data_IF_646079747633
#
_entry.id   IF_646079747633
#
_cell.length_a   1.000
_cell.length_b   1.000
_cell.length_c   1.000
_cell.angle_alpha   90.00
_cell.angle_beta   90.00
_cell.angle_gamma   90.00
#
_symmetry.space_group_name_H-M   'P 1'
#
loop_
_entity.id
_entity.type
_entity.pdbx_description
1 polymer ?
#
# COMPACT_ATOMS: atom_id res chain seq x y z
N UNK A 1 -6.58 -16.09 6.90
CA UNK A 1 -4.97 -16.29 5.70
C UNK A 1 -5.04 -15.95 4.55
N UNK A 2 -3.75 -14.52 4.02
CA UNK A 2 -4.03 -14.00 3.30
C UNK A 2 -3.93 -15.11 1.65
N UNK A 3 -3.87 -14.15 0.97
CA UNK A 3 -3.01 -14.86 -0.45
C UNK A 3 -2.14 -14.02 -1.10
N UNK A 4 -0.82 -14.35 -1.45
CA UNK A 4 -0.12 -13.24 -2.66
C UNK A 4 -0.33 -13.66 -3.77
N UNK A 5 -0.50 -12.13 -4.53
CA UNK A 5 -1.05 -12.43 -5.68
C UNK A 5 0.05 -11.57 -6.37
N UNK A 6 0.78 -11.51 -8.00
CA UNK A 6 1.50 -10.65 -8.29
C UNK A 6 0.82 -9.71 -8.99
N UNK A 7 1.65 -8.41 -8.59
CA UNK A 7 0.43 -7.06 -9.63
C UNK A 7 0.33 -7.05 -10.80
N UNK A 8 1.46 -8.22 -11.35
CA UNK A 8 1.06 -8.00 -12.98
C UNK A 8 -0.53 -9.29 -13.50
N UNK A 9 -1.09 -10.05 -12.67
CA UNK A 9 -1.92 -10.60 -12.42
C UNK A 9 -3.30 -9.69 -12.35
N UNK A 10 -2.87 -9.21 -11.29
CA UNK A 10 -3.79 -7.98 -11.01
C UNK A 10 -4.60 -7.12 -12.16
N UNK A 11 -3.48 -6.74 -12.55
CA UNK A 11 -2.93 -5.44 -13.37
C UNK A 11 -4.36 -6.28 -14.90
N UNK A 12 -3.61 -7.37 -15.36
CA UNK A 12 -4.08 -8.22 -16.10
C UNK A 12 -5.66 -8.66 -16.44
N UNK A 13 -6.19 -8.63 -14.85
CA UNK A 13 -7.19 -9.09 -14.87
C UNK A 13 -8.45 -7.61 -14.98
N UNK A 14 -7.89 -6.51 -14.25
CA UNK A 14 -8.28 -5.92 -14.27
C UNK A 14 -8.49 -5.28 -15.58
N UNK A 15 -7.57 -5.13 -16.58
CA UNK A 15 -7.66 -4.34 -17.54
C UNK A 15 -8.29 -5.07 -18.92
N UNK A 16 -8.31 -6.50 -18.45
CA UNK A 16 -9.44 -7.55 -18.94
C UNK A 16 -10.55 -6.96 -18.80
N UNK A 17 -10.57 -6.67 -17.18
CA UNK A 17 -12.40 -6.06 -17.54
C UNK A 17 -12.74 -4.31 -17.87
N UNK A 18 -11.61 -3.74 -17.66
CA UNK A 18 -12.36 -2.41 -18.70
C UNK A 18 -12.69 -2.32 -19.45
N UNK A 19 -11.44 -3.29 -20.33
CA UNK A 19 -11.60 -3.39 -22.14
C UNK A 19 -12.68 -3.84 -22.94
N UNK A 20 -13.18 -4.88 -21.80
CA UNK A 20 -14.80 -4.82 -21.99
C UNK A 20 -16.00 -4.64 -21.91
N UNK A 21 -16.02 -3.33 -20.73
CA UNK A 21 -16.50 -2.42 -20.30
C UNK A 21 -16.98 -1.22 -20.91
N UNK A 22 -18.27 -1.09 -21.74
CA UNK A 22 -18.56 -0.08 -23.10
C UNK A 22 -18.96 0.79 -21.83
N UNK A 23 -19.04 1.33 -20.79
CA UNK A 23 -19.57 2.28 -19.63
C UNK A 23 -18.37 3.07 -19.28
N UNK A 24 -16.62 2.78 -19.53
CA UNK A 24 -15.39 3.09 -19.25
C UNK A 24 -14.81 3.42 -20.18
N UNK A 25 -14.55 4.79 -20.21
CA UNK A 25 -13.89 5.28 -21.45
C UNK A 25 -12.50 5.29 -21.00
N UNK A 26 -11.47 4.84 -21.09
CA UNK A 26 -10.02 4.67 -20.73
C UNK A 26 -9.23 5.19 -21.81
N UNK A 27 -7.93 5.99 -21.27
CA UNK A 27 -7.35 6.88 -22.24
C UNK A 27 -6.02 6.95 -21.36
N UNK A 28 -5.13 5.94 -22.31
CA UNK A 28 -3.47 6.11 -21.97
C UNK A 28 -2.91 6.98 -22.67
N UNK A 29 -1.67 7.25 -21.89
CA UNK A 29 -0.84 8.27 -22.40
C UNK A 29 -1.62 9.68 -22.18
N UNK A 30 -2.27 9.98 -21.61
CA UNK A 30 -3.04 11.03 -21.01
C UNK A 30 -2.74 11.41 -19.50
N UNK A 31 -2.59 12.76 -19.57
CA UNK A 31 -2.46 13.48 -18.07
C UNK A 31 -3.07 14.70 -17.85
N UNK A 32 -3.47 14.59 -16.64
CA UNK A 32 -4.57 16.04 -16.19
C UNK A 32 -3.18 16.59 -16.00
N UNK A 33 -3.65 17.95 -16.40
CA UNK A 33 -2.57 19.06 -16.42
C UNK A 33 -2.89 20.10 -15.47
N UNK A 34 -4.97 20.30 -15.74
CA UNK A 34 -5.26 21.30 -14.70
C UNK A 34 -6.98 20.80 -14.52
N UNK A 35 -7.42 21.09 -13.37
CA UNK A 35 -8.97 21.30 -12.53
C UNK A 35 -9.37 22.20 -12.29
N UNK A 36 -10.56 22.55 -12.67
CA UNK A 36 -11.63 24.07 -12.56
C UNK A 36 -12.60 23.27 -11.76
N UNK A 37 -12.89 23.82 -10.37
CA UNK A 37 -14.55 23.90 -9.84
C UNK A 37 -15.56 24.52 -10.44
N UNK A 38 -16.36 24.00 -11.01
CA UNK A 38 -17.91 24.86 -11.57
C UNK A 38 -19.06 24.20 -10.70
N UNK A 39 -20.19 24.90 -10.71
CA UNK A 39 -21.20 24.97 -10.58
C UNK A 39 -21.91 23.71 -11.07
N UNK A 40 -21.75 22.50 -9.96
CA UNK A 40 -22.77 21.26 -10.25
C UNK A 40 -21.44 20.51 -11.21
N UNK A 41 -20.39 20.34 -11.76
CA UNK A 41 -19.48 19.47 -11.79
C UNK A 41 -18.08 20.82 -11.69
N UNK A 42 -16.92 19.35 -12.19
CA UNK A 42 -15.53 19.62 -12.41
C UNK A 42 -15.18 19.56 -13.69
N UNK A 43 -14.22 20.70 -14.24
CA UNK A 43 -13.46 20.38 -15.82
C UNK A 43 -11.78 20.36 -15.69
N UNK A 44 -12.45 19.04 -16.75
CA UNK A 44 -10.56 18.92 -15.96
C UNK A 44 -10.25 18.83 -17.21
N UNK A 45 -8.48 19.37 -17.58
CA UNK A 45 -7.78 19.71 -19.17
C UNK A 45 -7.01 18.42 -19.13
N UNK A 46 -6.91 17.72 -19.81
CA UNK A 46 -5.88 16.83 -20.42
C UNK A 46 -4.73 17.47 -20.76
N UNK A 47 -3.42 16.76 -21.16
CA UNK A 47 -2.30 16.89 -21.87
C UNK A 47 -2.51 17.57 -23.30
N UNK A 48 -2.99 16.67 -24.01
CA UNK A 48 -3.46 17.26 -25.24
C UNK A 48 -4.33 18.44 -25.56
N UNK A 49 -5.04 19.42 -24.61
CA UNK A 49 -5.66 20.63 -24.63
C UNK A 49 -6.99 19.72 -24.51
N UNK A 50 -7.39 18.84 -24.41
CA UNK A 50 -8.95 17.97 -24.62
C UNK A 50 -9.33 18.46 -23.26
N UNK A 51 -10.34 19.19 -22.97
CA UNK A 51 -11.37 19.33 -21.66
C UNK A 51 -12.54 18.12 -21.54
N UNK A 52 -12.57 17.63 -20.48
CA UNK A 52 -13.72 16.79 -19.71
C UNK A 52 -14.62 16.97 -18.81
N UNK A 53 -15.12 17.77 -18.43
CA UNK A 53 -16.34 18.07 -17.43
C UNK A 53 -17.08 16.47 -16.96
N UNK A 54 -16.71 16.36 -15.54
CA UNK A 54 -17.21 15.28 -14.62
C UNK A 54 -18.21 15.62 -13.34
N UNK A 55 -18.78 15.21 -13.01
CA UNK A 55 -19.53 15.29 -11.84
C UNK A 55 -18.21 15.25 -10.14
N UNK A 56 -17.49 14.49 -10.78
CA UNK A 56 -16.66 13.85 -9.26
C UNK A 56 -15.38 13.54 -10.18
N UNK A 57 -14.15 13.76 -9.62
CA UNK A 57 -12.69 13.48 -10.01
C UNK A 57 -12.20 12.56 -9.06
N UNK A 58 -11.75 11.37 -9.12
CA UNK A 58 -10.66 10.64 -8.29
C UNK A 58 -9.54 10.97 -8.40
N UNK A 59 -8.43 11.04 -7.43
CA UNK A 59 -7.24 10.96 -7.64
C UNK A 59 -6.83 9.63 -7.17
N UNK A 60 -6.26 8.77 -7.93
CA UNK A 60 -5.30 7.81 -7.77
C UNK A 60 -3.85 8.13 -8.45
N UNK A 61 -3.05 8.43 -8.20
CA UNK A 61 -1.81 9.29 -9.11
C UNK A 61 -0.96 8.98 -7.99
N UNK A 62 -1.00 8.28 -7.27
CA UNK A 62 0.01 7.74 -6.42
C UNK A 62 0.56 8.64 -5.38
N UNK A 63 1.71 8.25 -5.31
CA UNK A 63 2.43 8.72 -4.15
C UNK A 63 2.53 10.43 -3.72
N UNK A 64 3.21 10.56 -5.09
CA UNK A 64 3.28 12.26 -5.67
C UNK A 64 2.49 12.97 -6.71
N UNK A 65 0.90 12.44 -5.81
CA UNK A 65 -0.29 13.05 -6.53
C UNK A 65 -0.29 14.43 -7.02
N UNK A 66 0.08 14.89 -8.21
CA UNK A 66 -0.27 15.93 -8.73
C UNK A 66 -1.69 16.79 -8.37
N UNK A 67 -2.88 16.04 -8.60
CA UNK A 67 -3.77 16.10 -7.87
C UNK A 67 -4.21 16.81 -7.07
N UNK A 68 -3.40 15.73 -5.69
CA UNK A 68 -3.66 16.74 -4.55
C UNK A 68 -2.91 17.85 -3.90
N UNK A 69 -1.42 18.07 -4.93
CA UNK A 69 -0.58 19.34 -5.14
C UNK A 69 -1.42 20.56 -5.53
N UNK A 70 -2.15 20.08 -6.67
CA UNK A 70 -3.35 20.82 -7.84
C UNK A 70 -4.42 21.57 -7.09
N UNK A 71 -4.52 21.14 -5.68
CA UNK A 71 -5.75 20.79 -4.99
C UNK A 71 -5.34 21.51 -3.18
N UNK A 72 -4.13 22.37 -4.11
CA UNK A 72 -3.73 22.38 -2.11
C UNK A 72 -4.24 21.58 -0.82
N UNK A 73 -3.83 20.14 -1.06
CA UNK A 73 -4.36 19.35 -0.28
C UNK A 73 -2.56 18.79 0.19
N UNK A 74 -2.15 19.45 1.90
CA UNK A 74 -1.30 19.35 1.83
C UNK A 74 -1.19 17.38 2.71
N UNK A 75 -0.06 17.08 2.88
CA UNK A 75 0.46 15.85 3.07
C UNK A 75 1.30 16.33 4.22
N UNK A 76 0.82 15.30 5.62
CA UNK A 76 1.73 15.30 7.22
C UNK A 76 2.23 13.97 6.85
N UNK A 77 3.27 13.78 7.67
CA UNK A 77 4.15 12.44 7.56
C UNK A 77 5.87 12.39 7.91
N UNK A 78 6.55 11.86 7.55
CA UNK A 78 7.91 11.90 7.67
C UNK A 78 8.41 10.66 6.85
N UNK A 79 10.15 10.44 6.49
CA UNK A 79 11.00 9.42 6.25
C UNK A 79 11.54 9.17 6.83
N UNK A 80 11.40 7.38 6.99
CA UNK A 80 12.61 6.48 7.86
C UNK A 80 13.89 7.04 7.58
N UNK A 81 14.16 7.12 6.83
CA UNK A 81 15.63 6.90 6.29
C UNK A 81 16.52 5.53 6.23
N UNK A 82 14.88 4.65 5.51
CA UNK A 82 15.11 3.56 5.19
C UNK A 82 14.48 3.25 3.98
N UNK A 83 15.29 2.63 3.05
CA UNK A 83 15.09 1.96 1.53
C UNK A 83 14.38 0.72 2.17
N UNK A 84 13.69 -0.11 0.79
CA UNK A 84 13.23 -1.55 0.95
C UNK A 84 13.90 -1.56 -0.62
N UNK A 85 14.38 -2.84 -0.52
CA UNK A 85 15.27 -3.68 -1.21
C UNK A 85 14.26 -4.50 -2.44
N UNK A 86 13.86 -4.82 -2.68
CA UNK A 86 13.02 -5.65 -3.48
C UNK A 86 13.26 -6.46 -4.78
N UNK A 87 13.49 -7.70 -4.45
CA UNK A 87 13.75 -8.74 -6.44
C UNK A 87 13.43 -9.60 -6.05
N UNK A 88 13.07 -10.33 -6.81
CA UNK A 88 12.62 -11.94 -6.92
C UNK A 88 13.83 -13.28 -6.53
N UNK A 89 13.44 -13.81 -6.17
CA UNK A 89 14.21 -15.44 -5.94
C UNK A 89 13.78 -16.62 -6.37
N UNK A 90 14.43 -17.51 -7.71
CA UNK A 90 14.00 -18.88 -7.76
C UNK A 90 15.07 -19.97 -6.73
N UNK A 91 14.52 -20.58 -5.98
CA UNK A 91 15.35 -21.37 -4.98
C UNK A 91 14.98 -22.83 -5.09
N UNK A 92 16.22 -23.71 -4.00
CA UNK A 92 15.42 -25.52 -4.36
C UNK A 92 14.38 -26.02 -3.59
N UNK A 93 14.37 -25.44 -2.01
CA UNK A 93 13.33 -25.98 -1.16
C UNK A 93 12.09 -25.13 -2.00
N UNK A 94 10.91 -25.90 -1.23
CA UNK A 94 9.53 -25.42 -0.87
C UNK A 94 9.40 -24.64 0.03
N UNK A 95 8.64 -23.21 -0.57
CA UNK A 95 8.56 -22.36 0.30
C UNK A 95 6.88 -23.11 1.24
N UNK A 96 6.39 -24.01 0.96
CA UNK A 96 5.17 -24.42 1.62
C UNK A 96 4.14 -23.49 1.58
N UNK A 97 3.81 -22.34 0.49
CA UNK A 97 2.93 -21.45 1.25
C UNK A 97 3.24 -20.52 2.14
N UNK A 98 4.12 -20.43 3.15
CA UNK A 98 4.49 -19.89 4.14
C UNK A 98 5.43 -18.34 3.61
N UNK A 99 4.71 -16.57 4.30
CA UNK A 99 5.54 -15.83 3.92
C UNK A 99 6.32 -15.92 5.00
N UNK A 100 7.61 -15.16 5.04
CA UNK A 100 8.25 -15.24 6.36
C UNK A 100 8.69 -13.72 6.88
N UNK A 101 8.81 -13.50 7.59
CA UNK A 101 9.36 -12.11 8.43
C UNK A 101 10.73 -12.08 9.62
N UNK A 102 11.65 -11.59 8.91
CA UNK A 102 12.94 -11.00 10.31
C UNK A 102 12.72 -9.89 10.43
N UNK A 103 13.00 -9.59 11.83
CA UNK A 103 12.71 -8.45 12.14
C UNK A 103 14.29 -7.95 12.37
N UNK A 104 15.19 -7.33 11.53
CA UNK A 104 16.63 -6.88 11.65
C UNK A 104 16.59 -5.50 12.26
N UNK A 105 17.55 -4.94 13.24
CA UNK A 105 18.02 -3.56 13.50
C UNK A 105 17.73 -2.53 12.18
N UNK A 106 17.80 -2.81 11.07
CA UNK A 106 17.60 -1.81 10.12
C UNK A 106 16.58 -1.49 9.52
N UNK A 107 15.63 -3.04 9.90
CA UNK A 107 14.32 -3.11 9.44
C UNK A 107 13.99 -4.81 8.87
N UNK A 108 13.01 -4.74 8.85
CA UNK A 108 12.33 -5.93 8.40
C UNK A 108 13.06 -6.30 6.75
N UNK A 109 13.09 -7.54 6.94
CA UNK A 109 13.59 -8.47 5.80
C UNK A 109 12.16 -9.92 5.44
N UNK A 110 11.28 -9.10 4.30
CA UNK A 110 9.97 -10.16 4.40
C UNK A 110 10.46 -11.50 3.36
N UNK A 111 10.47 -12.40 3.08
CA UNK A 111 10.17 -13.74 2.07
C UNK A 111 8.40 -13.83 2.35
N UNK A 112 8.16 -13.28 0.83
CA UNK A 112 6.62 -13.54 0.17
C UNK A 112 6.94 -14.94 -0.58
N UNK A 113 5.87 -15.63 -0.43
CA UNK A 113 5.67 -17.06 -1.31
C UNK A 113 5.19 -16.27 -2.85
N UNK A 114 5.69 -17.03 -4.01
CA UNK A 114 5.21 -16.42 -5.41
C UNK A 114 4.95 -18.16 -5.74
N UNK A 115 4.46 -18.39 -7.37
CA UNK A 115 3.67 -19.51 -7.88
C UNK A 115 5.37 -20.04 -7.82
N UNK A 116 5.55 -21.62 -7.79
CA UNK A 116 6.48 -22.25 -8.06
C UNK A 116 7.49 -22.30 -6.78
N UNK A 117 8.44 -22.42 -6.90
CA UNK A 117 9.43 -22.18 -6.42
C UNK A 117 10.05 -20.75 -6.03
N UNK A 118 9.77 -20.14 -6.05
CA UNK A 118 9.99 -18.34 -6.24
C UNK A 118 9.35 -17.51 -4.89
N UNK A 119 10.26 -16.83 -4.36
CA UNK A 119 9.83 -16.19 -3.37
C UNK A 119 10.41 -14.36 -3.78
N UNK A 120 9.21 -13.41 -3.66
CA UNK A 120 9.44 -11.95 -3.32
C UNK A 120 10.50 -11.66 -2.27
N UNK A 121 11.63 -11.20 -2.47
CA UNK A 121 11.99 -10.45 -0.97
C UNK A 121 11.71 -9.07 -1.06
N UNK A 122 11.48 -8.77 -0.03
CA UNK A 122 11.12 -7.18 0.45
C UNK A 122 12.19 -6.96 2.03
N UNK A 123 12.97 -6.97 1.36
CA UNK A 123 14.06 -6.10 2.31
C UNK A 123 14.55 -4.76 3.18
N UNK A 124 14.47 -4.44 3.96
CA UNK A 124 14.29 -3.15 4.61
C UNK A 124 15.93 -3.18 5.01
N UNK A 125 16.17 -1.85 4.39
CA UNK A 125 17.93 -1.55 4.91
C UNK A 125 17.66 0.38 5.56
N UNK A 126 18.77 0.98 5.92
CA UNK A 126 19.40 2.49 6.44
C UNK A 126 19.58 2.90 4.82
N UNK A 127 19.29 3.69 4.62
CA UNK A 127 19.28 4.60 2.64
C UNK A 127 21.09 4.55 2.34
N UNK A 128 21.62 4.70 2.99
CA UNK A 128 23.29 4.75 2.98
C UNK A 128 23.40 3.08 2.62
N UNK A 129 23.24 2.35 3.05
CA UNK A 129 23.37 0.55 3.14
C UNK A 129 22.46 0.69 1.60
N UNK A 130 21.13 0.54 1.83
CA UNK A 130 20.52 0.56 0.42
C UNK A 130 21.32 1.02 -0.72
N UNK A 131 21.55 1.94 -0.75
CA UNK A 131 22.51 2.25 -2.22
C UNK A 131 24.06 1.53 -2.00
N UNK A 132 24.16 1.76 -1.40
CA UNK A 132 25.56 0.52 -1.58
C UNK A 132 25.38 -0.75 -2.07
N UNK A 133 24.46 -1.54 -1.35
CA UNK A 133 23.97 -3.06 -1.57
C UNK A 133 23.69 -3.17 -3.03
N UNK A 134 22.86 -1.73 -3.40
CA UNK A 134 22.23 -2.05 -4.97
C UNK A 134 23.30 -1.66 -5.84
N UNK A 135 23.97 -1.25 -5.72
CA UNK A 135 25.64 -1.18 -6.28
C UNK A 135 26.59 -2.01 -6.61
N UNK A 136 26.11 -3.70 -5.56
CA UNK A 136 26.98 -4.78 -5.96
C UNK A 136 26.29 -5.17 -7.11
N UNK A 137 27.37 -6.13 -7.53
CA UNK A 137 27.34 -7.32 -8.66
C UNK A 137 26.36 -8.13 -8.06
N UNK A 138 25.51 -8.85 -9.30
CA UNK A 138 24.58 -10.31 -8.39
C UNK A 138 25.45 -11.02 -7.76
N UNK A 139 26.57 -11.56 -7.52
CA UNK A 139 26.93 -12.64 -6.43
C UNK A 139 27.20 -11.72 -5.70
N UNK A 140 27.90 -10.70 -5.19
CA UNK A 140 28.10 -9.96 -4.44
C UNK A 140 26.64 -9.81 -3.04
N UNK A 141 25.66 -9.19 -4.09
CA UNK A 141 24.60 -8.88 -4.00
C UNK A 141 24.18 -10.50 -3.09
N UNK A 142 24.34 -11.50 -3.59
CA UNK A 142 23.15 -12.74 -3.63
C UNK A 142 23.91 -13.36 -2.08
N UNK A 143 25.39 -12.91 -2.13
CA UNK A 143 26.05 -13.71 -0.72
C UNK A 143 25.84 -12.61 0.40
N UNK A 144 25.46 -11.29 0.07
CA UNK A 144 24.90 -10.89 1.69
C UNK A 144 23.23 -11.10 1.90
N UNK A 145 22.44 -11.04 0.51
CA UNK A 145 21.24 -11.68 0.98
C UNK A 145 20.91 -12.95 1.68
N UNK A 146 22.03 -14.13 1.20
CA UNK A 146 21.83 -15.54 1.52
C UNK A 146 22.67 -15.46 3.18
N UNK A 147 23.65 -14.86 3.43
CA UNK A 147 23.61 -14.49 5.23
C UNK A 147 22.11 -14.21 5.92
N UNK A 148 21.47 -13.25 5.15
CA UNK A 148 20.56 -12.92 6.16
C UNK A 148 19.42 -13.82 5.98
N UNK A 149 18.96 -14.43 4.94
CA UNK A 149 18.14 -15.65 4.46
C UNK A 149 18.32 -16.75 5.73
N UNK A 150 19.69 -17.14 5.77
CA UNK A 150 20.23 -18.56 5.82
C UNK A 150 19.76 -19.45 5.08
N UNK A 151 19.89 -20.78 5.14
CA UNK A 151 19.63 -21.71 4.96
C UNK A 151 18.46 -22.39 4.23
N UNK A 152 17.27 -22.24 4.99
CA UNK A 152 15.95 -22.62 5.03
C UNK A 152 15.58 -23.32 3.22
N UNK A 153 15.84 -22.29 2.31
CA UNK A 153 15.24 -22.24 0.81
C UNK A 153 16.06 -22.74 0.27
N UNK A 154 17.30 -23.53 0.32
CA UNK A 154 18.17 -23.78 -0.01
C UNK A 154 19.23 -22.74 -0.83
N UNK A 155 19.63 -23.19 -1.93
CA UNK A 155 20.44 -22.54 -2.82
C UNK A 155 19.54 -21.56 -3.58
N UNK A 156 19.99 -20.27 -4.05
CA UNK A 156 18.75 -19.82 -4.78
C UNK A 156 19.80 -18.50 -5.45
N UNK A 157 18.74 -18.04 -6.88
CA UNK A 157 19.34 -17.10 -7.26
C UNK A 157 18.25 -16.19 -7.71
N UNK A 158 18.68 -14.90 -7.93
CA UNK A 158 18.16 -13.63 -8.32
C UNK A 158 17.31 -13.99 -9.39
N UNK A 159 16.02 -12.89 -9.90
CA UNK A 159 15.62 -13.47 -11.54
C UNK A 159 14.82 -12.13 -11.27
N UNK A 160 15.24 -11.30 -12.78
CA UNK A 160 14.22 -10.51 -12.76
C UNK A 160 15.07 -8.98 -12.64
N UNK A 161 14.76 -7.91 -12.34
CA UNK A 161 15.52 -6.63 -11.81
C UNK A 161 15.36 -6.61 -10.32
N UNK A 162 16.44 -5.54 -9.69
CA UNK A 162 16.25 -5.20 -8.57
C UNK A 162 16.10 -4.28 -8.44
N UNK A 163 15.45 -3.73 -7.43
CA UNK A 163 14.39 -2.38 -7.05
C UNK A 163 14.78 -1.76 -5.35
N UNK A 164 14.68 -0.62 -6.13
CA UNK A 164 14.94 0.10 -4.38
C UNK A 164 13.97 1.70 -4.50
N UNK A 165 13.10 1.31 -2.77
CA UNK A 165 11.89 2.29 -2.43
C UNK A 165 12.12 2.70 -1.85
N UNK A 166 12.35 4.20 -1.38
CA UNK A 166 12.50 4.70 -0.39
C UNK A 166 11.54 4.75 0.62
N UNK A 167 11.41 4.53 1.73
CA UNK A 167 10.25 4.34 2.58
C UNK A 167 9.79 5.40 3.64
N UNK A 168 8.25 5.93 3.66
CA UNK A 168 8.21 6.96 4.24
C UNK A 168 6.50 6.97 4.79
N UNK A 169 5.86 7.55 5.60
CA UNK A 169 4.70 7.68 6.09
C UNK A 169 4.36 9.00 5.40
N UNK A 170 2.93 8.96 4.98
CA UNK A 170 2.51 10.18 4.36
C UNK A 170 1.29 10.31 4.40
N UNK A 171 0.44 11.27 5.00
CA UNK A 171 -1.58 11.05 4.96
C UNK A 171 -1.49 12.75 4.68
N UNK A 172 -2.59 12.64 3.74
CA UNK A 172 -3.14 13.72 2.88
C UNK A 172 -3.90 14.35 4.98
N UNK A 173 -4.36 15.80 4.24
CA UNK A 173 -4.47 16.62 5.60
C UNK A 173 -6.16 16.24 5.31
N UNK A 174 -6.68 16.13 4.21
CA UNK A 174 -8.25 15.71 4.08
C UNK A 174 -8.09 15.13 2.79
N UNK A 175 -8.65 14.09 2.38
CA UNK A 175 -9.08 13.15 1.42
C UNK A 175 -10.10 13.41 0.37
N UNK A 176 -10.52 14.37 0.75
CA UNK A 176 -11.77 15.21 -0.17
C UNK A 176 -11.34 16.78 -0.77
N UNK A 177 -11.66 17.35 -1.43
CA UNK A 177 -12.41 18.61 -1.42
C UNK A 177 -13.68 18.76 -2.71
N UNK A 178 -14.65 19.73 -2.37
CA UNK A 178 -15.75 19.72 -3.66
C UNK A 178 -15.25 19.02 -4.80
N UNK A 179 -16.29 17.70 -5.21
CA UNK A 179 -15.71 17.35 -6.16
C UNK A 179 -14.81 16.69 -6.67
N UNK A 180 -13.83 16.21 -5.63
CA UNK A 180 -12.54 15.93 -5.81
C UNK A 180 -12.56 14.60 -4.41
N UNK A 181 -12.13 13.33 -4.80
CA UNK A 181 -11.72 12.60 -3.79
C UNK A 181 -10.29 12.14 -4.16
N UNK A 182 -9.39 11.35 -2.72
CA UNK A 182 -8.50 11.21 -3.00
C UNK A 182 -8.06 9.56 -2.62
N UNK A 183 -7.72 8.62 -3.08
CA UNK A 183 -7.92 7.13 -3.25
C UNK A 183 -6.40 6.81 -3.05
N UNK A 184 -6.12 5.07 -2.10
CA UNK A 184 -4.61 4.62 -1.97
C UNK A 184 -3.50 5.76 -1.39
N UNK A 185 -2.35 5.60 -2.64
CA UNK A 185 -1.38 6.37 -2.40
C UNK A 185 -1.14 8.10 -2.45
N UNK A 186 -2.36 8.09 -3.07
CA UNK A 186 -2.66 9.51 -3.40
C UNK A 186 -3.29 10.43 -1.66
N UNK A 187 -3.98 9.72 -1.32
CA UNK A 187 -4.61 9.66 0.18
C UNK A 187 -3.58 9.68 1.28
N UNK A 188 -2.80 8.46 1.40
CA UNK A 188 -2.06 8.15 2.44
C UNK A 188 -1.13 6.69 1.58
N UNK A 189 -0.03 6.69 2.15
CA UNK A 189 0.96 6.23 1.89
C UNK A 189 1.50 5.50 3.37
N UNK A 190 2.14 4.13 3.67
CA UNK A 190 2.08 3.87 4.65
C UNK A 190 3.46 3.03 4.56
N UNK A 191 4.29 2.60 5.91
CA UNK A 191 4.73 1.52 6.29
C UNK A 191 4.86 0.09 5.52
N UNK A 192 5.73 -0.14 4.33
CA UNK A 192 5.25 -1.40 4.05
C UNK A 192 5.39 -2.94 4.39
N UNK A 193 5.92 -2.66 5.97
CA UNK A 193 5.73 -3.87 7.11
C UNK A 193 4.84 -5.19 7.27
N UNK A 194 3.69 -4.27 6.83
CA UNK A 194 2.91 -5.54 6.80
C UNK A 194 1.89 -5.71 5.43
N UNK A 195 2.51 -4.93 4.23
CA UNK A 195 2.35 -5.12 2.99
C UNK A 195 0.87 -4.70 2.48
N UNK A 196 0.40 -3.88 3.73
CA UNK A 196 -1.39 -3.11 3.36
C UNK A 196 -1.49 -2.12 2.97
N UNK A 197 -0.69 -1.47 1.91
CA UNK A 197 -0.82 -0.19 1.30
C UNK A 197 -1.41 -0.49 0.16
N UNK A 198 -1.83 -1.72 -0.57
CA UNK A 198 -2.56 -1.80 -1.85
C UNK A 198 -3.65 -2.32 -1.23
N UNK A 199 -4.02 -3.15 -0.27
CA UNK A 199 -5.35 -3.31 0.78
C UNK A 199 -6.12 -2.40 1.36
N UNK A 200 -5.59 -0.73 1.74
CA UNK A 200 -5.49 0.28 2.25
C UNK A 200 -6.51 0.82 1.35
N UNK A 201 -5.98 0.59 -0.39
CA UNK A 201 -6.29 1.61 -1.58
C UNK A 201 -7.33 0.45 -2.41
N UNK A 202 -7.39 -0.73 -2.12
CA UNK A 202 -8.58 -1.20 -2.16
C UNK A 202 -10.02 -1.26 -1.25
N UNK A 203 -9.47 -0.59 -0.21
CA UNK A 203 -10.74 -0.47 0.93
C UNK A 203 -11.09 1.18 0.69
N UNK A 204 -10.32 2.00 -0.10
CA UNK A 204 -10.83 3.18 -0.38
C UNK A 204 -11.66 3.16 -1.48
N UNK A 205 -11.08 2.81 -2.62
CA UNK A 205 -12.25 1.91 -4.01
C UNK A 205 -13.45 1.81 -3.54
N UNK A 206 -13.49 0.74 -2.66
CA UNK A 206 -14.54 -0.09 -2.28
C UNK A 206 -15.66 0.66 -1.20
N UNK A 207 -15.12 1.51 0.08
CA UNK A 207 -16.08 2.55 0.76
C UNK A 207 -16.57 3.76 -0.46
N UNK A 208 -15.53 4.39 -1.23
CA UNK A 208 -15.87 5.56 -1.92
C UNK A 208 -17.07 4.59 -2.95
N UNK A 209 -17.00 3.77 -3.86
CA UNK A 209 -17.66 3.39 -4.71
C UNK A 209 -19.48 2.82 -3.76
N UNK A 210 -18.82 2.40 -2.41
CA UNK A 210 -20.41 2.22 -1.49
C UNK A 210 -20.88 3.85 -1.29
N UNK A 211 -20.67 4.51 -0.98
CA UNK A 211 -20.68 6.09 -0.88
C UNK A 211 -21.67 6.94 -1.79
N UNK A 212 -20.79 6.52 -2.83
CA UNK A 212 -21.33 7.23 -4.52
C UNK A 212 -22.91 6.27 -4.46
N UNK A 213 -22.66 4.91 -4.64
CA UNK A 213 -23.83 4.45 -4.41
C UNK A 213 -25.23 4.79 -3.71
N UNK A 214 -24.84 4.93 -3.19
CA UNK A 214 -25.99 5.08 -1.90
C UNK A 214 -26.29 6.60 -2.53
N UNK A 215 -25.54 7.61 -2.85
CA UNK A 215 -26.00 9.43 -3.01
C UNK A 215 -26.11 9.16 -4.10
N UNK A 216 -26.27 8.30 -5.25
CA UNK A 216 -26.80 8.51 -6.58
C UNK A 216 -28.59 7.69 -6.44
N UNK A 217 -28.26 6.70 -5.15
CA UNK A 217 -29.94 5.87 -4.67
C UNK A 217 -31.00 6.83 -4.31
N UNK A 218 -29.70 7.98 -3.73
CA UNK A 218 -31.06 9.02 -2.96
C UNK A 218 -31.54 10.33 -4.01
N UNK A 219 -30.66 10.25 -5.04
CA UNK A 219 -30.85 11.79 -5.92
C UNK A 219 -29.88 12.75 -5.18
N UNK A 220 -28.77 12.40 -4.45
CA UNK A 220 -27.47 13.25 -3.85
C UNK A 220 -26.78 13.61 -5.11
N UNK A 221 -26.32 14.99 -4.73
CA UNK A 221 -25.12 15.28 -5.55
C UNK A 221 -23.75 14.41 -5.24
N UNK A 222 -23.66 13.86 -6.40
CA UNK A 222 -22.53 12.70 -5.80
C UNK A 222 -21.13 13.51 -5.53
N UNK A 223 -20.88 14.97 -6.15
CA UNK A 223 -19.17 15.68 -6.21
C UNK A 223 -19.82 16.36 -4.73
N UNK A 224 -20.86 16.70 -4.08
CA UNK A 224 -21.04 17.49 -3.05
C UNK A 224 -20.22 17.21 -2.09
N UNK A 225 -19.73 18.33 -0.97
CA UNK A 225 -18.68 17.82 0.26
C UNK A 225 -19.91 17.02 1.09
N UNK A 226 -20.83 17.37 1.07
CA UNK A 226 -22.09 16.50 2.20
C UNK A 226 -21.49 14.76 2.03
N UNK A 227 -22.01 14.53 0.68
CA UNK A 227 -21.48 13.11 0.11
C UNK A 227 -19.71 12.58 0.74
N UNK A 228 -19.10 13.47 0.09
CA UNK A 228 -18.00 12.91 0.16
C UNK A 228 -17.40 13.12 1.67
N UNK A 229 -17.45 13.59 2.53
CA UNK A 229 -17.58 13.74 3.97
C UNK A 229 -17.32 11.70 4.35
N UNK A 230 -18.75 11.64 4.21
CA UNK A 230 -19.35 10.49 4.68
C UNK A 230 -17.79 9.16 4.43
N UNK A 231 -17.28 9.46 3.08
CA UNK A 231 -15.97 8.62 2.77
C UNK A 231 -15.17 9.08 3.45
N UNK A 232 -14.29 10.30 3.60
CA UNK A 232 -13.24 10.91 4.69
C UNK A 232 -13.64 10.62 5.86
N UNK A 233 -15.09 10.69 6.71
CA UNK A 233 -15.16 9.89 7.81
C UNK A 233 -14.68 8.84 8.01
N UNK A 234 -14.89 7.94 7.19
CA UNK A 234 -14.73 6.09 7.24
C UNK A 234 -13.43 5.83 7.23
N UNK A 235 -12.88 6.85 5.66
CA UNK A 235 -11.61 6.23 5.70
C UNK A 235 -10.86 6.88 6.45
N UNK A 236 -10.52 8.03 7.50
CA UNK A 236 -9.67 8.34 7.61
C UNK A 236 -9.07 7.89 9.50
N UNK A 237 -9.60 7.56 9.83
CA UNK A 237 -9.82 6.67 10.92
C UNK A 237 -9.03 5.55 10.84
N UNK A 238 -9.54 4.65 9.84
CA UNK A 238 -8.90 3.43 9.60
C UNK A 238 -7.19 4.14 9.19
N UNK A 239 -7.12 4.70 8.60
CA UNK A 239 -5.67 5.35 7.85
C UNK A 239 -4.89 5.45 8.67
N UNK A 240 -5.51 6.24 9.28
CA UNK A 240 -4.45 6.79 11.08
C UNK A 240 -4.38 6.17 11.67
N UNK A 241 -5.12 4.70 11.96
CA UNK A 241 -5.13 3.68 12.78
C UNK A 241 -3.87 2.92 12.02
N UNK A 242 -4.14 2.43 11.19
CA UNK A 242 -3.39 1.69 10.06
C UNK A 242 -1.52 2.39 10.01
N UNK A 243 -2.00 3.54 9.69
CA UNK A 243 -0.04 4.41 10.13
C UNK A 243 0.08 4.40 11.16
N UNK A 244 -0.60 4.28 12.33
CA UNK A 244 0.16 4.78 13.88
C UNK A 244 1.00 3.01 14.11
N UNK A 245 -0.07 2.24 13.71
CA UNK A 245 0.28 0.89 13.72
C UNK A 245 1.47 0.45 13.22
N UNK A 246 1.43 0.49 11.62
CA UNK A 246 2.83 0.29 11.13
C UNK A 246 4.15 1.07 11.71
N UNK A 247 3.90 1.96 11.94
CA UNK A 247 4.89 3.46 12.59
C UNK A 247 5.60 2.52 13.68
N UNK A 248 4.50 2.19 14.62
CA UNK A 248 4.71 1.90 16.20
C UNK A 248 5.69 0.19 16.25
N UNK A 249 5.08 -0.81 15.22
CA UNK A 249 5.63 -1.80 14.61
C UNK A 249 7.39 -1.84 14.73
N UNK A 250 7.28 -0.79 13.32
CA UNK A 250 8.54 -0.59 13.15
C UNK A 250 9.44 0.32 13.54
N UNK A 251 8.97 1.13 14.44
CA UNK A 251 9.55 1.36 16.18
C UNK A 251 10.45 0.44 16.77
N UNK A 252 9.46 -0.08 17.54
CA UNK A 252 9.14 -1.82 18.30
C UNK A 252 10.64 -2.88 18.10
N UNK A 253 10.21 -3.09 16.29
CA UNK A 253 10.99 -3.74 15.76
C UNK A 253 12.66 -3.72 15.28
N UNK A 254 12.41 -2.39 14.51
CA UNK A 254 13.71 -1.92 14.09
C UNK A 254 14.60 -0.85 14.90
N UNK A 255 14.90 -1.88 16.55
CA UNK A 255 16.04 -1.29 17.12
C UNK A 255 17.19 -2.18 18.22
N UNK A 256 18.10 -1.55 18.40
CA UNK A 256 19.15 -2.47 19.33
C UNK A 256 19.18 -2.33 20.46
N UNK A 257 18.05 -1.63 20.91
CA UNK A 257 17.76 -1.62 22.17
C UNK A 257 17.18 -3.22 23.26
N UNK A 258 18.38 -3.72 24.11
CA UNK A 258 18.32 -4.61 24.94
C UNK A 258 17.05 -4.99 25.53
N UNK A 259 16.84 -3.92 26.03
CA UNK A 259 15.12 -3.46 27.45
C UNK A 259 14.10 -4.00 25.73
N UNK A 260 13.79 -3.16 25.31
CA UNK A 260 13.02 -2.99 24.67
C UNK A 260 12.80 -4.41 23.60
N UNK A 261 13.92 -5.35 23.08
CA UNK A 261 13.87 -6.55 22.36
C UNK A 261 13.67 -7.37 23.67
N UNK A 262 13.91 -7.70 24.94
CA UNK A 262 13.20 -8.50 26.13
C UNK A 262 11.67 -8.53 26.18
N UNK A 263 10.97 -7.24 26.46
CA UNK A 263 10.10 -6.76 26.74
C UNK A 263 9.15 -7.12 25.13
N UNK A 264 9.53 -6.89 23.92
CA UNK A 264 9.11 -7.81 22.43
C UNK A 264 8.89 -8.83 22.50
N UNK A 265 10.05 -9.50 22.96
CA UNK A 265 9.84 -11.22 22.99
C UNK A 265 8.92 -12.05 24.13
N UNK A 266 8.49 -11.42 25.25
CA UNK A 266 7.80 -11.58 26.45
C UNK A 266 6.27 -11.48 26.26
N UNK A 267 6.31 -9.94 25.36
CA UNK A 267 4.98 -9.42 25.11
C UNK A 267 4.11 -10.41 23.42
N UNK A 268 5.20 -11.14 22.93
CA UNK A 268 4.89 -11.43 21.77
C UNK A 268 4.34 -13.43 22.61
N UNK A 269 5.14 -13.80 23.15
CA UNK A 269 5.20 -15.03 23.99
C UNK A 269 3.59 -15.01 24.94
N UNK A 270 3.29 -14.03 25.47
CA UNK A 270 1.66 -13.52 25.97
C UNK A 270 0.60 -13.76 24.77
N UNK A 271 1.10 -12.69 23.90
CA UNK A 271 0.07 -12.47 22.54
C UNK A 271 -0.43 -14.00 22.18
N UNK A 272 0.64 -14.83 22.00
CA UNK A 272 0.58 -16.15 21.49
C UNK A 272 -0.07 -16.86 22.31
N UNK A 273 -0.12 -16.98 23.27
CA UNK A 273 -0.37 -17.97 24.35
C UNK A 273 -2.24 -17.67 24.40
N UNK A 274 -2.61 -16.10 24.47
CA UNK A 274 -4.08 -15.60 24.14
C UNK A 274 -4.54 -15.80 23.15
N UNK A 275 -5.67 -16.71 22.60
CA UNK A 275 -6.15 -17.16 21.21
C UNK A 275 -7.36 -15.90 20.78
N UNK A 276 -7.52 -15.62 21.97
CA UNK A 276 -9.00 -14.04 21.57
C UNK A 276 -8.46 -13.42 20.67
N UNK A 277 -6.67 -12.48 21.60
CA UNK A 277 -6.02 -11.82 21.22
C UNK A 277 -5.22 -12.07 19.81
N UNK A 278 -4.96 -12.79 19.81
CA UNK A 278 -4.19 -13.72 18.44
C UNK A 278 -5.18 -13.34 17.42
N UNK A 279 -6.11 -14.20 17.48
CA UNK A 279 -7.21 -14.24 16.27
C UNK A 279 -8.14 -12.52 16.02
N UNK A 280 -7.99 -11.63 17.17
CA UNK A 280 -8.12 -10.18 16.65
C UNK A 280 -7.29 -9.67 16.16
N UNK A 281 -5.92 -10.01 15.97
CA UNK A 281 -4.72 -9.19 15.77
C UNK A 281 -4.79 -9.86 14.24
N UNK A 282 -4.78 -10.83 14.13
CA UNK A 282 -5.36 -11.61 12.80
C UNK A 282 -6.39 -11.20 11.56
N UNK A 283 -7.51 -11.00 12.59
CA UNK A 283 -8.71 -10.28 11.62
C UNK A 283 -8.65 -8.78 11.53
N UNK A 284 -7.66 -8.11 12.39
CA UNK A 284 -7.11 -6.15 11.61
C UNK A 284 -6.26 -6.74 10.87
N UNK A 285 -5.07 -7.71 10.93
CA UNK A 285 -4.62 -7.81 9.31
C UNK A 285 -5.03 -8.23 8.48
N UNK A 286 -5.94 -9.20 7.90
CA UNK A 286 -6.65 -9.58 7.51
C UNK A 286 -7.67 -8.31 6.90
N UNK A 287 -7.49 -7.40 7.22
CA UNK A 287 -8.75 -6.23 7.04
C UNK A 287 -10.14 -6.09 6.90
N UNK A 288 -10.41 -6.71 8.10
CA UNK A 288 -11.70 -7.98 8.29
C UNK A 288 -12.59 -7.28 9.69
N UNK A 289 -11.99 -6.12 9.97
CA UNK A 289 -12.59 -5.70 11.53
C UNK A 289 -13.09 -4.27 11.08
N UNK A 290 -14.35 -4.06 11.83
CA UNK A 290 -14.80 -2.90 11.60
C UNK A 290 -16.24 -2.87 10.92
N UNK A 291 -16.53 -1.79 10.43
CA UNK A 291 -17.73 -1.78 9.07
C UNK A 291 -16.80 -2.30 7.64
N UNK A 292 -17.19 -3.05 7.36
CA UNK A 292 -17.20 -3.68 5.94
C UNK A 292 -18.09 -2.57 4.98
N UNK A 293 -17.70 -2.48 4.01
CA UNK A 293 -18.12 -1.89 2.48
C UNK A 293 -18.96 -2.79 1.95
N UNK A 294 -19.82 -3.00 1.05
CA UNK A 294 -20.78 -3.85 0.02
C UNK A 294 -19.74 -4.63 -0.31
N UNK A 295 -18.72 -4.14 -0.82
CA UNK A 295 -18.14 -4.58 -2.33
C UNK A 295 -16.64 -5.69 -1.54
N UNK A 296 -16.35 -5.69 -0.04
CA UNK A 296 -16.10 -6.08 0.57
C UNK A 296 -16.64 -7.61 1.34
N UNK A 297 -17.94 -7.95 1.12
CA UNK A 297 -19.03 -9.19 1.75
C UNK A 297 -18.87 -10.11 1.13
#
# INVERSE_FOLDING_TARGET
>A
MGQMVEDRFIRKALFTKITKNEQIDYKFNSKVTEHKKQSGYISVTLDNGKKLNTKLLVGADGRNSELANRAEIKKSGWKYNQSALVCAIEHEADHNGVAWQYFMPSGPLAVLPMTGKRSCIVWTEQNANAKAINLFDETRYTKILAARLGNFLGKFKIIGDRHTYPLELSIADRFIDERLALIGDAAHSVHPIAGQGLNAGFKDIAVLAHIIQDAHHRGEDLGSLGVLKRYEEWRRFDSAQLAYSTDLFNKLFSNENEALRLARNIGLKLLDSIPVAKRNIIKEAAGITGELPRLMH
#
